data_IF_441053051081
#
_entry.id   IF_441053051081
#
_cell.length_a   1.000
_cell.length_b   1.000
_cell.length_c   1.000
_cell.angle_alpha   90.00
_cell.angle_beta   90.00
_cell.angle_gamma   90.00
#
_symmetry.space_group_name_H-M   'P 1'
#
loop_
_entity.id
_entity.type
_entity.pdbx_description
1 polymer ?
#
# COMPACT_ATOMS: atom_id res chain seq x y z
N UNK A 1 -18.21 -44.97 -6.44
CA UNK A 1 -18.77 -43.86 -6.66
C UNK A 1 -18.05 -42.37 -5.79
N UNK A 2 -17.84 -41.18 -6.84
CA UNK A 2 -16.94 -40.33 -6.90
C UNK A 2 -16.19 -39.94 -5.56
N UNK A 3 -15.36 -39.63 -5.04
CA UNK A 3 -15.00 -38.01 -4.48
C UNK A 3 -14.86 -37.15 -5.26
N UNK A 4 -15.39 -36.08 -5.25
CA UNK A 4 -15.11 -34.86 -5.49
C UNK A 4 -15.51 -33.66 -4.43
N UNK A 5 -14.47 -32.78 -3.93
CA UNK A 5 -14.36 -31.68 -3.21
C UNK A 5 -13.13 -31.22 -3.81
N UNK A 6 -13.11 -30.38 -4.48
CA UNK A 6 -11.98 -28.94 -3.53
C UNK A 6 -12.91 -27.72 -4.54
N UNK A 7 -13.76 -27.16 -3.97
CA UNK A 7 -14.21 -25.89 -4.47
C UNK A 7 -13.53 -24.46 -3.80
N UNK A 8 -12.78 -24.62 -2.51
CA UNK A 8 -12.40 -23.68 -1.61
C UNK A 8 -10.95 -22.54 -2.55
N UNK A 9 -10.00 -23.66 -2.88
CA UNK A 9 -8.67 -23.02 -3.14
C UNK A 9 -8.77 -21.97 -4.42
N UNK A 10 -9.42 -22.36 -5.35
CA UNK A 10 -9.41 -21.26 -6.24
C UNK A 10 -10.22 -19.70 -6.17
N UNK A 11 -10.81 -19.62 -5.32
CA UNK A 11 -11.27 -18.31 -4.68
C UNK A 11 -9.85 -17.41 -4.06
N UNK A 12 -9.19 -18.54 -3.07
CA UNK A 12 -8.43 -17.71 -2.49
C UNK A 12 -7.47 -16.90 -3.49
N UNK A 13 -6.93 -17.85 -4.56
CA UNK A 13 -5.74 -17.11 -5.08
C UNK A 13 -6.72 -16.18 -6.22
N UNK A 14 -7.27 -16.40 -6.46
CA UNK A 14 -8.18 -14.93 -7.50
C UNK A 14 -7.99 -14.00 -6.30
N UNK A 15 -8.66 -14.08 -5.31
CA UNK A 15 -8.89 -12.82 -4.24
C UNK A 15 -7.38 -12.47 -4.07
N UNK A 16 -6.00 -13.09 -4.13
CA UNK A 16 -4.60 -13.01 -3.79
C UNK A 16 -4.44 -12.51 -5.09
N UNK A 17 -4.44 -12.60 -6.09
CA UNK A 17 -4.18 -12.27 -7.26
C UNK A 17 -4.97 -10.59 -7.85
N UNK A 18 -6.48 -10.38 -7.42
CA UNK A 18 -6.83 -9.45 -7.65
C UNK A 18 -6.14 -8.52 -6.32
N UNK A 19 -6.03 -9.00 -5.57
CA UNK A 19 -5.33 -7.62 -4.45
C UNK A 19 -3.92 -7.35 -5.28
N UNK A 20 -3.25 -8.00 -5.65
CA UNK A 20 -2.12 -7.77 -6.35
C UNK A 20 -2.05 -6.43 -7.18
N UNK A 21 -3.15 -6.63 -8.57
CA UNK A 21 -3.61 -6.12 -9.45
C UNK A 21 -3.93 -4.61 -8.95
N UNK A 22 -4.16 -4.60 -7.61
CA UNK A 22 -4.85 -3.12 -7.27
C UNK A 22 -4.01 -2.50 -6.86
N UNK A 23 -2.85 -3.18 -6.12
CA UNK A 23 -1.76 -2.44 -5.84
C UNK A 23 -0.77 -1.79 -6.40
N UNK A 24 -0.42 -3.04 -7.71
CA UNK A 24 -0.06 -2.68 -8.80
C UNK A 24 -0.79 -1.12 -9.74
N UNK A 25 -1.67 -1.31 -9.81
CA UNK A 25 -2.85 0.06 -10.26
C UNK A 25 -2.27 1.63 -9.36
N UNK A 26 -2.39 0.75 -8.14
CA UNK A 26 -2.53 2.05 -6.89
C UNK A 26 -0.93 2.67 -6.99
N UNK A 27 0.09 1.79 -6.92
CA UNK A 27 1.27 2.39 -7.59
C UNK A 27 2.27 2.95 -8.55
N UNK A 28 1.11 2.50 -10.18
CA UNK A 28 1.40 3.18 -11.33
C UNK A 28 0.90 4.95 -10.88
N UNK A 29 -0.60 4.77 -10.56
CA UNK A 29 -1.30 5.81 -10.32
C UNK A 29 -0.43 7.07 -9.20
N UNK A 30 0.30 6.26 -8.08
CA UNK A 30 1.24 6.86 -7.43
C UNK A 30 2.65 7.46 -8.10
N UNK A 31 3.27 7.04 -8.55
CA UNK A 31 4.32 7.49 -9.69
C UNK A 31 3.93 8.58 -10.82
N UNK A 32 2.78 8.79 -11.49
CA UNK A 32 2.24 9.35 -12.04
C UNK A 32 2.04 10.64 -10.99
N UNK A 33 1.41 10.25 -10.43
CA UNK A 33 1.23 11.70 -9.33
C UNK A 33 2.67 12.23 -8.62
N UNK A 34 3.92 11.60 -9.15
CA UNK A 34 5.13 11.73 -8.35
C UNK A 34 5.21 11.62 -6.92
N UNK A 35 4.47 11.09 -5.99
CA UNK A 35 3.92 10.89 -4.79
C UNK A 35 5.49 10.40 -3.69
N UNK A 36 5.95 10.04 -4.65
CA UNK A 36 7.87 9.19 -4.07
C UNK A 36 7.29 8.39 -3.28
N UNK A 37 6.20 7.50 -3.06
CA UNK A 37 6.30 6.55 -2.10
C UNK A 37 6.58 5.39 -3.17
N UNK A 38 7.34 4.16 -2.12
CA UNK A 38 7.18 2.93 -2.77
C UNK A 38 6.62 2.07 -2.72
N UNK A 39 6.41 0.48 -2.52
CA UNK A 39 5.40 -0.11 -3.36
C UNK A 39 5.50 -0.57 -1.83
N UNK A 40 6.29 -1.14 -0.95
CA UNK A 40 6.08 -1.19 0.80
C UNK A 40 5.64 -0.23 1.13
N UNK A 41 5.80 1.29 1.05
CA UNK A 41 5.53 2.21 1.94
C UNK A 41 3.65 2.78 1.60
N UNK A 42 3.31 2.24 -0.16
CA UNK A 42 2.12 2.80 -0.55
C UNK A 42 1.02 1.13 0.27
N UNK A 43 1.59 -0.17 0.36
CA UNK A 43 1.06 -1.14 1.14
C UNK A 43 0.21 -0.72 2.31
N UNK A 44 1.49 -0.28 2.92
CA UNK A 44 0.80 0.25 4.41
C UNK A 44 0.17 1.27 4.72
N UNK A 45 -0.05 2.50 3.67
CA UNK A 45 -0.79 3.60 3.49
C UNK A 45 -2.51 2.61 3.09
N UNK A 46 -2.16 2.06 2.32
CA UNK A 46 -3.51 1.52 2.44
C UNK A 46 -4.00 0.43 3.19
N UNK A 47 -3.13 -0.42 3.75
CA UNK A 47 -3.48 -0.97 5.15
C UNK A 47 -4.02 -0.26 6.25
N UNK A 48 -3.73 1.10 6.21
CA UNK A 48 -3.92 1.81 7.52
C UNK A 48 -5.55 2.53 7.27
N UNK A 49 -5.46 2.90 6.05
CA UNK A 49 -6.71 3.34 5.81
C UNK A 49 -8.07 2.34 5.36
N UNK A 50 -7.37 1.20 5.26
CA UNK A 50 -8.75 0.05 5.26
C UNK A 50 -8.92 -0.13 7.06
N UNK A 51 -7.74 -0.13 7.67
CA UNK A 51 -8.24 0.11 9.46
C UNK A 51 -8.72 1.28 10.33
N UNK A 52 -8.78 2.13 9.32
CA UNK A 52 -10.18 3.49 9.37
C UNK A 52 -8.65 4.69 9.20
N UNK A 53 -7.72 4.93 9.48
CA UNK A 53 -7.01 6.15 8.73
C UNK A 53 -7.77 6.77 7.47
N UNK A 54 -8.00 8.29 8.03
CA UNK A 54 -8.25 9.31 7.17
C UNK A 54 -7.10 9.51 6.02
N UNK A 55 -7.37 9.10 4.54
CA UNK A 55 -6.92 9.78 4.29
C UNK A 55 -5.61 10.74 4.07
N UNK A 56 -6.45 12.35 4.41
CA UNK A 56 -5.75 13.51 4.47
C UNK A 56 -4.83 13.55 5.33
N UNK A 57 -5.43 12.86 6.52
CA UNK A 57 -4.67 12.44 8.05
C UNK A 57 -3.20 12.03 7.94
N UNK A 58 -3.43 11.20 7.07
CA UNK A 58 -2.43 10.14 7.21
C UNK A 58 -1.29 10.95 5.92
N UNK A 59 -2.00 11.51 5.09
CA UNK A 59 -0.96 12.27 3.99
C UNK A 59 0.03 13.52 5.21
N UNK A 60 -0.92 14.20 5.80
CA UNK A 60 -0.09 15.19 6.53
C UNK A 60 0.87 14.50 7.24
N UNK A 61 0.87 13.06 8.04
CA UNK A 61 1.85 12.76 9.14
C UNK A 61 2.97 12.25 8.08
N UNK A 62 2.61 11.53 6.88
CA UNK A 62 3.65 10.99 6.24
C UNK A 62 4.50 12.30 5.68
N UNK A 63 4.32 13.03 5.03
CA UNK A 63 4.67 14.46 4.72
C UNK A 63 5.49 15.46 5.80
N UNK A 64 4.93 14.90 6.85
CA UNK A 64 6.01 16.04 7.93
C UNK A 64 7.17 14.49 8.48
N UNK A 65 7.14 13.13 8.46
CA UNK A 65 7.42 12.37 8.95
C UNK A 65 9.23 12.77 7.60
N UNK A 66 8.77 12.59 6.61
CA UNK A 66 9.74 12.54 5.08
C UNK A 66 10.23 14.12 5.69
N UNK A 67 9.50 15.48 5.71
CA UNK A 67 10.65 16.45 6.07
C UNK A 67 11.50 16.34 7.19
N UNK A 68 11.30 15.85 8.73
CA UNK A 68 12.00 15.40 9.30
C UNK A 68 13.37 15.15 9.15
N UNK A 69 13.31 13.81 8.45
CA UNK A 69 14.44 12.78 8.22
C UNK A 69 15.28 13.50 7.23
N UNK A 70 14.96 14.52 6.11
CA UNK A 70 15.35 15.51 4.97
C UNK A 70 15.91 16.45 6.31
N UNK A 71 15.38 17.19 7.25
CA UNK A 71 15.91 18.24 8.03
C UNK A 71 17.24 17.65 9.12
N UNK A 72 17.24 16.49 9.52
CA UNK A 72 17.91 15.71 10.19
C UNK A 72 19.54 15.53 9.35
N UNK A 73 18.98 14.88 8.48
CA UNK A 73 20.44 14.59 7.37
C UNK A 73 21.11 15.95 7.41
N UNK A 74 20.40 17.01 7.35
CA UNK A 74 20.85 18.66 6.79
C UNK A 74 21.93 18.96 8.20
N UNK A 75 21.26 18.59 9.42
CA UNK A 75 22.15 18.70 10.17
C UNK A 75 23.41 18.83 11.09
N UNK A 76 23.97 17.94 10.13
CA UNK A 76 24.95 16.86 10.81
C UNK A 76 26.45 17.35 10.31
N UNK A 77 26.83 18.41 9.76
CA UNK A 77 27.69 18.92 9.23
C UNK A 77 28.16 20.52 10.28
#
# INVERSE_FOLDING_TARGET
>A
MSTSAPSTSSSAEMRLKNARETIDALYDLSQLLQTGLDKQTLSICVGMIENGAHPDGLAAVVTELRKEVEGKIVKTD
#
